data_IF_847433411732
#
_entry.id   IF_847433411732
#
_cell.length_a   1.000
_cell.length_b   1.000
_cell.length_c   1.000
_cell.angle_alpha   90.00
_cell.angle_beta   90.00
_cell.angle_gamma   90.00
#
_symmetry.space_group_name_H-M   'P 1'
#
loop_
_entity.id
_entity.type
_entity.pdbx_description
1 polymer ?
#
# COMPACT_ATOMS: atom_id res chain seq x y z
N UNK A 1 -21.60 -1.98 -8.60
CA UNK A 1 -21.23 -2.14 -6.98
C UNK A 1 -19.98 -1.45 -7.50
N UNK A 2 -18.90 -1.80 -8.43
CA UNK A 2 -17.54 -1.86 -8.58
C UNK A 2 -17.11 -0.06 -8.96
N UNK A 3 -18.12 0.21 -10.24
CA UNK A 3 -17.96 1.67 -10.24
C UNK A 3 -18.42 2.86 -9.45
N UNK A 4 -19.68 2.42 -8.60
CA UNK A 4 -19.71 3.33 -7.50
C UNK A 4 -18.96 3.36 -6.91
N UNK A 5 -17.90 2.42 -5.96
CA UNK A 5 -16.86 2.50 -5.11
C UNK A 5 -15.54 3.54 -5.45
N UNK A 6 -15.32 3.26 -6.51
CA UNK A 6 -14.12 4.16 -7.91
C UNK A 6 -14.86 5.73 -7.75
N UNK A 7 -16.14 5.74 -8.03
CA UNK A 7 -16.94 7.06 -8.03
C UNK A 7 -16.76 7.74 -6.69
N UNK A 8 -17.21 7.05 -5.58
CA UNK A 8 -16.88 7.56 -4.57
C UNK A 8 -15.84 7.60 -3.68
N UNK A 9 -14.93 7.08 -4.07
CA UNK A 9 -13.50 7.20 -3.62
C UNK A 9 -12.87 8.41 -4.99
N UNK A 10 -12.92 8.62 -5.86
CA UNK A 10 -12.71 9.62 -6.44
C UNK A 10 -13.02 11.15 -5.76
N UNK A 11 -15.04 11.07 -6.00
CA UNK A 11 -15.52 12.37 -5.48
C UNK A 11 -14.67 12.54 -3.89
N UNK A 12 -14.62 11.67 -3.11
CA UNK A 12 -13.54 11.86 -1.70
C UNK A 12 -12.11 12.24 -1.85
N UNK A 13 -11.24 11.71 -2.61
CA UNK A 13 -10.18 12.49 -2.84
C UNK A 13 -10.26 13.94 -3.44
N UNK A 14 -11.07 13.93 -4.55
CA UNK A 14 -11.52 15.58 -4.69
C UNK A 14 -11.69 16.45 -3.66
N UNK A 15 -12.80 15.89 -2.67
CA UNK A 15 -13.51 16.90 -1.66
C UNK A 15 -12.28 16.99 -0.87
N UNK A 16 -11.54 16.19 -0.45
CA UNK A 16 -9.58 16.35 0.40
C UNK A 16 -9.27 16.93 0.03
N UNK A 17 -8.87 17.58 -1.38
CA UNK A 17 -8.20 18.66 -2.08
C UNK A 17 -8.58 19.96 -2.08
N UNK A 18 -10.20 19.87 -2.46
CA UNK A 18 -10.84 21.31 -1.88
C UNK A 18 -11.13 21.83 -0.43
N UNK A 19 -10.56 20.78 0.26
CA UNK A 19 -11.15 21.43 1.70
C UNK A 19 -9.64 21.57 2.29
N UNK A 20 -8.52 21.66 1.17
CA UNK A 20 -7.08 21.64 1.48
C UNK A 20 -6.11 20.99 2.01
N UNK A 21 -6.45 19.68 2.37
CA UNK A 21 -6.00 18.79 2.74
C UNK A 21 -5.17 17.71 2.19
N UNK A 22 -5.30 17.74 0.98
CA UNK A 22 -4.31 16.87 0.14
C UNK A 22 -3.82 18.18 -1.10
N UNK A 23 -2.58 17.81 -1.28
CA UNK A 23 -1.89 18.55 -2.53
C UNK A 23 -2.33 17.68 -3.85
N UNK A 24 -2.40 18.67 -5.35
CA UNK A 24 -2.89 18.23 -6.41
C UNK A 24 -2.33 17.55 -6.77
N UNK A 25 -0.90 17.12 -6.42
CA UNK A 25 0.03 15.69 -6.99
C UNK A 25 -0.68 14.47 -6.63
N UNK A 26 -1.12 14.48 -4.94
CA UNK A 26 -1.53 13.68 -4.57
C UNK A 26 -2.58 13.12 -4.79
N UNK A 27 -3.60 13.97 -5.09
CA UNK A 27 -5.41 13.79 -5.61
C UNK A 27 -5.11 13.27 -7.23
N UNK A 28 -4.09 13.83 -7.75
CA UNK A 28 -4.14 13.22 -8.96
C UNK A 28 -3.14 11.74 -9.20
N UNK A 29 -2.44 11.30 -8.40
CA UNK A 29 -1.78 10.12 -8.21
C UNK A 29 -2.98 9.15 -7.24
N UNK A 30 -4.28 9.65 -6.03
CA UNK A 30 -4.82 8.53 -5.95
C UNK A 30 -5.47 8.06 -7.04
N UNK A 31 -6.14 9.04 -7.79
CA UNK A 31 -7.56 8.95 -8.94
C UNK A 31 -6.50 8.30 -10.53
N UNK A 32 -5.22 8.42 -10.23
CA UNK A 32 -4.93 6.99 -11.34
C UNK A 32 -4.18 5.52 -10.56
N UNK A 33 -4.02 5.77 -9.37
CA UNK A 33 -3.75 4.26 -8.32
C UNK A 33 -5.19 4.13 -8.16
N UNK A 34 -6.36 4.62 -8.36
CA UNK A 34 -7.76 3.81 -8.15
C UNK A 34 -8.06 3.51 -9.29
N UNK A 35 -8.35 4.21 -10.45
CA UNK A 35 -8.57 3.55 -11.87
C UNK A 35 -7.95 2.06 -12.29
N UNK A 36 -6.36 2.34 -11.84
CA UNK A 36 -5.29 1.14 -11.79
C UNK A 36 -5.62 -0.04 -11.02
N UNK A 37 -5.81 0.10 -9.63
CA UNK A 37 -6.66 -0.96 -9.07
C UNK A 37 -8.05 -1.57 -9.35
N UNK A 38 -8.90 -0.54 -10.00
CA UNK A 38 -10.39 -1.10 -10.40
C UNK A 38 -10.10 -1.97 -11.60
N UNK A 39 -9.20 -1.94 -12.80
CA UNK A 39 -8.67 -2.29 -13.70
C UNK A 39 -8.28 -3.67 -13.57
N UNK A 40 -7.39 -3.45 -12.04
CA UNK A 40 -7.18 -4.77 -11.85
C UNK A 40 -7.78 -5.83 -11.08
N UNK A 41 -9.04 -5.35 -10.66
CA UNK A 41 -9.85 -6.67 -10.24
C UNK A 41 -10.89 -6.31 -11.69
N UNK A 42 -11.52 -5.74 -12.06
CA UNK A 42 -11.78 -6.29 -13.24
C UNK A 42 -11.62 -6.97 -14.15
N UNK A 43 -10.07 -7.40 -15.03
CA UNK A 43 -9.47 -8.19 -15.07
C UNK A 43 -9.50 -9.65 -14.34
N UNK A 44 -9.14 -9.29 -13.47
CA UNK A 44 -9.28 -10.73 -12.22
C UNK A 44 -10.61 -11.18 -12.42
N UNK A 45 -11.58 -10.71 -12.36
CA UNK A 45 -12.96 -11.45 -12.44
C UNK A 45 -13.00 -11.79 -14.22
N UNK A 46 -12.23 -11.55 -14.84
CA UNK A 46 -12.81 -12.05 -16.64
C UNK A 46 -11.60 -12.91 -16.71
N UNK A 47 -10.52 -13.34 -16.11
CA UNK A 47 -9.95 -14.66 -16.10
C UNK A 47 -10.76 -15.70 -15.64
N UNK A 48 -10.68 -16.33 -16.67
CA UNK A 48 -11.30 -17.85 -16.61
C UNK A 48 -10.12 -19.16 -16.13
N UNK A 49 -9.07 -18.86 -16.32
CA UNK A 49 -7.78 -19.81 -15.88
C UNK A 49 -7.39 -19.65 -14.75
N UNK A 50 -8.12 -20.57 -13.81
CA UNK A 50 -7.89 -20.89 -12.04
C UNK A 50 -6.44 -20.67 -11.48
N UNK A 51 -5.00 -21.26 -12.36
CA UNK A 51 -4.08 -21.27 -11.93
C UNK A 51 -3.50 -19.79 -12.36
N UNK A 52 -3.52 -19.45 -13.37
CA UNK A 52 -3.54 -17.66 -13.28
C UNK A 52 -3.97 -16.74 -12.62
N UNK A 53 -5.36 -17.25 -12.13
CA UNK A 53 -5.94 -16.13 -10.96
C UNK A 53 -5.43 -16.30 -9.87
N UNK A 54 -4.83 -17.86 -9.24
CA UNK A 54 -4.15 -17.89 -8.37
C UNK A 54 -2.93 -17.30 -7.89
N UNK A 55 -2.43 -16.98 -9.06
CA UNK A 55 -1.17 -16.55 -9.30
C UNK A 55 -0.71 -15.32 -9.15
N UNK A 56 -1.63 -14.25 -9.63
CA UNK A 56 -2.09 -12.80 -10.18
C UNK A 56 -2.33 -12.52 -8.45
N UNK A 57 -3.46 -13.14 -8.03
CA UNK A 57 -4.12 -13.05 -6.56
C UNK A 57 -3.48 -13.26 -5.47
N UNK A 58 -2.28 -14.34 -5.22
CA UNK A 58 -1.15 -14.10 -4.69
C UNK A 58 0.04 -12.61 -4.99
N UNK A 59 0.31 -12.84 -6.13
CA UNK A 59 0.86 -11.66 -6.32
C UNK A 59 0.13 -10.07 -5.84
N UNK A 60 -0.82 -10.00 -5.77
CA UNK A 60 -1.49 -8.91 -5.75
C UNK A 60 -1.90 -8.77 -3.77
N UNK A 61 -1.68 -9.72 -3.42
CA UNK A 61 -2.15 -9.81 -1.74
C UNK A 61 -0.54 -9.46 -1.29
N UNK A 62 0.22 -10.36 -1.48
CA UNK A 62 1.44 -10.08 -1.15
C UNK A 62 2.16 -8.92 -1.26
N UNK A 63 2.00 -7.86 -2.30
CA UNK A 63 2.27 -6.90 -2.77
C UNK A 63 1.59 -5.52 -2.19
N UNK A 64 0.13 -5.69 -1.64
CA UNK A 64 -0.89 -4.77 -0.59
C UNK A 64 -0.88 -5.23 0.58
N UNK A 65 -0.40 -6.38 1.18
CA UNK A 65 0.40 -6.78 1.86
C UNK A 65 1.53 -5.95 2.86
N UNK A 66 2.47 -6.28 2.13
CA UNK A 66 3.94 -5.63 1.53
C UNK A 66 3.47 -3.99 1.99
N UNK A 67 3.17 -3.20 1.44
CA UNK A 67 2.62 -2.09 1.11
C UNK A 67 1.64 -1.61 2.35
N UNK A 68 1.04 -2.20 2.82
CA UNK A 68 -0.08 -1.97 3.93
C UNK A 68 1.41 -1.96 5.16
N UNK A 69 1.67 -3.25 5.29
CA UNK A 69 2.44 -3.23 6.67
C UNK A 69 3.64 -2.38 6.77
N UNK A 70 4.65 -2.58 5.55
CA UNK A 70 5.60 -2.01 5.43
C UNK A 70 5.15 0.18 5.77
N UNK A 71 4.11 0.04 5.14
CA UNK A 71 3.91 1.74 5.11
C UNK A 71 3.18 2.05 6.73
N UNK A 72 2.69 0.91 7.42
CA UNK A 72 2.36 1.37 8.86
C UNK A 72 3.70 1.41 9.57
N UNK A 73 4.45 0.38 9.82
CA UNK A 73 5.68 0.22 10.08
C UNK A 73 6.59 1.64 9.84
N UNK A 74 7.00 1.90 9.21
CA UNK A 74 7.43 3.16 8.04
C UNK A 74 7.02 4.31 9.26
N UNK A 75 6.01 4.28 8.98
CA UNK A 75 4.76 5.68 9.95
C UNK A 75 5.39 5.59 11.83
N UNK A 76 5.34 4.36 11.88
CA UNK A 76 5.68 4.32 13.29
C UNK A 76 6.95 4.53 14.09
N UNK A 77 7.89 3.75 13.01
CA UNK A 77 9.43 4.01 13.36
C UNK A 77 9.92 5.12 12.71
N UNK A 78 9.45 6.19 11.58
CA UNK A 78 9.60 7.58 11.56
C UNK A 78 9.00 8.25 12.43
N UNK A 79 7.98 8.52 12.98
CA UNK A 79 7.75 9.04 14.16
C UNK A 79 8.16 9.08 15.54
N UNK A 80 8.64 7.94 15.72
CA UNK A 80 9.21 7.88 16.93
C UNK A 80 10.75 8.30 17.01
N UNK A 81 11.30 8.18 15.78
CA UNK A 81 12.72 8.31 15.51
C UNK A 81 13.17 9.48 15.16
N UNK A 82 12.38 10.09 14.25
CA UNK A 82 12.29 11.37 14.16
C UNK A 82 11.32 12.44 13.89
N UNK A 83 9.94 12.59 14.21
CA UNK A 83 9.24 13.64 14.01
C UNK A 83 8.50 13.58 15.71
N UNK A 84 9.11 13.00 16.72
CA UNK A 84 8.42 13.13 17.87
C UNK A 84 9.31 14.21 18.51
N UNK A 85 8.45 15.28 19.12
CA UNK A 85 9.83 15.98 19.61
C UNK A 85 10.91 15.89 20.82
N UNK A 86 10.42 14.51 21.17
CA UNK A 86 11.50 13.83 22.46
C UNK A 86 12.81 13.14 21.28
N UNK A 87 12.26 12.82 20.35
CA UNK A 87 12.77 11.05 19.34
C UNK A 87 13.94 11.71 19.16
N UNK A 88 15.18 10.87 19.35
CA UNK A 88 16.70 10.85 19.79
C UNK A 88 17.13 11.71 18.40
N UNK A 89 16.86 11.39 16.91
CA UNK A 89 17.47 11.82 15.73
C UNK A 89 17.19 12.98 15.12
N UNK A 90 15.91 13.80 15.84
CA UNK A 90 15.61 14.81 15.93
C UNK A 90 16.50 15.98 15.68
N UNK A 91 17.88 16.00 16.56
CA UNK A 91 18.65 17.08 16.70
C UNK A 91 19.64 16.50 15.48
N UNK A 92 19.72 15.58 14.95
CA UNK A 92 20.25 14.72 13.93
C UNK A 92 20.06 15.86 12.37
N UNK A 93 18.52 16.05 12.73
CA UNK A 93 18.01 16.25 11.08
C UNK A 93 18.18 17.93 10.92
N UNK A 94 18.71 18.30 11.47
CA UNK A 94 19.02 19.85 11.08
C UNK A 94 19.52 20.21 9.61
N UNK A 95 20.24 19.20 9.06
CA UNK A 95 20.05 19.04 7.15
C UNK A 95 19.19 18.36 6.61
N UNK A 96 18.78 18.80 5.23
CA UNK A 96 17.48 18.22 4.97
C UNK A 96 17.99 17.14 4.26
N UNK A 97 19.62 16.92 3.83
CA UNK A 97 19.84 15.82 3.17
C UNK A 97 19.65 14.57 3.72
N UNK A 98 20.61 14.62 4.70
CA UNK A 98 20.87 13.55 6.29
C UNK A 98 19.28 13.14 6.17
N UNK A 99 18.35 14.18 7.06
CA UNK A 99 17.36 13.75 6.78
C UNK A 99 16.13 12.81 5.91
N UNK A 100 16.41 13.13 4.45
CA UNK A 100 16.25 12.78 3.53
C UNK A 100 17.05 11.26 3.15
N UNK A 101 18.01 10.91 3.56
CA UNK A 101 18.80 9.34 3.50
C UNK A 101 17.95 8.70 4.71
N UNK A 102 18.76 9.32 5.62
CA UNK A 102 18.21 8.44 6.93
C UNK A 102 16.08 7.94 6.94
N UNK A 103 15.57 8.67 6.04
CA UNK A 103 13.88 8.63 6.11
C UNK A 103 13.72 7.37 4.81
N UNK A 104 14.73 7.39 3.69
CA UNK A 104 15.09 6.49 2.89
C UNK A 104 15.32 4.95 3.26
N UNK A 105 16.41 5.06 4.37
CA UNK A 105 17.06 3.82 5.16
C UNK A 105 15.59 3.28 5.64
N UNK A 106 14.70 4.04 6.41
CA UNK A 106 14.01 3.22 7.23
C UNK A 106 12.71 2.78 5.96
N UNK A 107 12.44 3.75 5.44
CA UNK A 107 11.41 3.10 4.23
C UNK A 107 12.05 1.90 3.65
N UNK A 108 13.31 1.63 3.21
CA UNK A 108 13.65 0.84 2.67
C UNK A 108 13.61 -0.65 3.48
N UNK A 109 13.95 -0.31 4.92
CA UNK A 109 13.89 -1.19 5.71
C UNK A 109 12.26 -2.03 6.61
N UNK A 110 11.37 -1.06 6.37
CA UNK A 110 10.07 -0.86 6.85
C UNK A 110 9.48 -2.00 5.49
N UNK A 111 9.92 -1.69 4.70
CA UNK A 111 9.29 -2.76 3.61
C UNK A 111 9.81 -3.64 3.16
N UNK A 112 11.40 -3.89 3.53
CA UNK A 112 12.20 -5.22 4.03
C UNK A 112 11.28 -6.12 4.74
N UNK A 113 11.05 -5.67 6.04
CA UNK A 113 10.26 -6.18 6.94
C UNK A 113 8.99 -6.96 6.79
N UNK A 114 8.23 -5.73 6.36
CA UNK A 114 6.45 -6.03 5.83
C UNK A 114 6.88 -7.64 4.75
N UNK A 115 7.63 -7.41 3.84
CA UNK A 115 7.94 -8.75 2.88
C UNK A 115 8.48 -9.47 4.18
N UNK A 116 9.04 -9.34 4.40
CA UNK A 116 9.20 -10.93 4.70
C UNK A 116 7.78 -11.49 5.76
N UNK A 117 7.49 -10.78 6.62
CA UNK A 117 6.11 -11.03 7.46
C UNK A 117 5.02 -11.94 6.43
N UNK A 118 4.93 -10.96 5.05
CA UNK A 118 4.05 -11.88 4.12
C UNK A 118 4.36 -12.66 3.52
N UNK A 119 5.89 -12.93 3.61
CA UNK A 119 6.21 -14.40 2.44
C UNK A 119 6.07 -15.55 3.88
N UNK A 120 6.64 -15.34 5.18
CA UNK A 120 6.24 -16.07 6.21
C UNK A 120 5.05 -16.33 6.35
N UNK A 121 3.57 -15.33 6.24
CA UNK A 121 1.98 -15.59 6.21
C UNK A 121 1.58 -16.65 4.67
N UNK A 122 2.45 -16.23 3.84
CA UNK A 122 2.21 -16.73 2.43
C UNK A 122 2.25 -18.49 2.56
N UNK A 123 3.69 -18.34 2.86
CA UNK A 123 4.30 -19.91 3.48
C UNK A 123 3.15 -21.21 3.71
N UNK A 124 2.40 -20.50 4.82
CA UNK A 124 1.93 -20.72 6.08
C UNK A 124 0.44 -20.98 5.51
N UNK A 125 -0.41 -20.13 4.47
CA UNK A 125 -1.97 -19.71 4.37
C UNK A 125 -1.64 -21.04 2.51
N UNK A 126 -0.84 -20.91 1.45
CA UNK A 126 -0.91 -21.76 0.50
C UNK A 126 -1.60 -20.40 -0.46
N UNK A 127 -1.56 -19.60 -0.08
CA UNK A 127 -2.34 -18.56 -1.29
C UNK A 127 -3.41 -18.87 -1.51
N UNK A 128 -4.12 -19.46 -0.68
CA UNK A 128 -5.39 -20.45 -1.81
C UNK A 128 -6.14 -18.92 -1.84
N UNK A 129 -6.69 -19.34 -3.04
CA UNK A 129 -7.87 -18.32 -3.71
C UNK A 129 -9.02 -18.37 -2.97
N UNK A 130 -9.92 -17.71 -2.50
CA UNK A 130 -11.26 -17.98 -1.74
C UNK A 130 -12.32 -18.86 -2.02
N UNK A 131 -12.72 -19.61 -1.10
CA UNK A 131 -13.79 -21.11 -1.43
C UNK A 131 -14.28 -21.12 -2.69
N UNK A 132 -15.15 -19.87 -2.97
CA UNK A 132 -15.97 -19.79 -4.32
C UNK A 132 -15.34 -20.26 -5.32
N UNK A 133 -13.84 -20.26 -5.42
CA UNK A 133 -13.41 -21.01 -6.59
C UNK A 133 -13.35 -22.42 -6.82
N UNK A 134 -13.61 -23.42 -5.68
CA UNK A 134 -13.29 -24.18 -5.48
C UNK A 134 -14.61 -25.50 -5.75
N UNK A 135 -15.77 -24.55 -6.00
CA UNK A 135 -16.62 -25.54 -6.91
C UNK A 135 -17.43 -25.11 -7.61
N UNK A 136 -16.51 -25.58 -8.90
CA UNK A 136 -16.77 -26.06 -10.03
C UNK A 136 -15.98 -27.32 -10.18
#
# INVERSE_FOLDING_TARGET
VYIGAYGSWMISSWGLFFVGIYDLGRVIFSTILGLAFFLLIYTLKRIRNLKLLKLITGIVLVSFGIFSLGGIMWLIIGYVLVQAPWAPLRILIGDAVIRGRINLLILISSYAIGGYIMYRIGKKRKWRPPAHFEIE
#
